data_IF_650573401560
#
_entry.id   IF_650573401560
#
_cell.length_a   1.000
_cell.length_b   1.000
_cell.length_c   1.000
_cell.angle_alpha   90.00
_cell.angle_beta   90.00
_cell.angle_gamma   90.00
#
_symmetry.space_group_name_H-M   'P 1'
#
loop_
_entity.id
_entity.type
_entity.pdbx_description
1 polymer ?
#
# COMPACT_ATOMS: atom_id res chain seq x y z
N UNK A 1 -16.67 -19.67 -2.44
CA UNK A 1 -15.77 -19.42 -3.26
C UNK A 1 -15.40 -17.95 -3.83
N UNK A 2 -14.44 -17.15 -4.14
CA UNK A 2 -14.27 -15.91 -4.30
C UNK A 2 -14.46 -14.75 -3.50
N UNK A 3 -14.26 -15.19 -1.97
CA UNK A 3 -14.24 -14.36 -1.04
C UNK A 3 -13.19 -13.87 -0.55
N UNK A 4 -12.58 -12.64 -0.26
CA UNK A 4 -11.34 -11.79 0.29
C UNK A 4 -11.87 -12.41 1.64
N UNK A 5 -10.91 -12.58 2.20
CA UNK A 5 -10.34 -12.46 4.03
C UNK A 5 -9.94 -10.99 4.32
N UNK A 6 -11.26 -10.13 5.28
CA UNK A 6 -10.64 -9.29 6.18
C UNK A 6 -9.32 -9.90 7.36
N UNK A 7 -8.23 -9.56 6.74
CA UNK A 7 -6.76 -10.04 8.01
C UNK A 7 -6.64 -9.34 8.90
N UNK A 8 -8.09 -8.78 10.00
CA UNK A 8 -7.43 -7.90 11.37
C UNK A 8 -6.67 -8.44 11.85
N UNK A 9 -5.91 -9.50 11.98
CA UNK A 9 -5.06 -10.78 12.88
C UNK A 9 -3.51 -9.70 12.44
N UNK A 10 -3.54 -9.09 11.37
CA UNK A 10 -2.02 -8.08 11.26
C UNK A 10 -2.02 -7.07 12.12
N UNK A 11 -2.85 -6.55 12.97
CA UNK A 11 -3.18 -5.31 14.16
C UNK A 11 -2.32 -6.24 15.45
N UNK A 12 -1.49 -7.56 15.72
CA UNK A 12 -1.12 -8.20 16.58
C UNK A 12 0.11 -7.43 16.88
N UNK A 13 0.55 -7.65 18.20
CA UNK A 13 2.22 -7.57 18.86
C UNK A 13 2.60 -8.74 18.00
N UNK A 14 4.16 -7.90 17.29
CA UNK A 14 4.74 -8.75 17.16
C UNK A 14 4.76 -9.22 15.70
N UNK A 15 3.60 -8.83 15.27
CA UNK A 15 3.51 -9.03 13.41
C UNK A 15 4.26 -8.16 12.83
N UNK A 16 4.48 -8.53 11.33
CA UNK A 16 4.72 -7.23 10.77
C UNK A 16 4.07 -7.39 8.88
N UNK A 17 4.09 -6.15 8.97
CA UNK A 17 3.87 -6.02 7.39
C UNK A 17 4.78 -5.10 6.66
N UNK A 18 4.59 -5.24 5.18
CA UNK A 18 5.23 -4.61 4.30
C UNK A 18 5.76 -3.18 4.86
N UNK A 19 6.70 -2.45 4.37
CA UNK A 19 6.75 -1.03 4.71
C UNK A 19 6.47 -0.27 3.03
N UNK A 20 5.77 0.72 2.83
CA UNK A 20 5.19 1.43 2.11
C UNK A 20 6.59 1.90 0.79
N UNK A 21 6.85 1.37 -0.28
CA UNK A 21 8.16 1.87 -1.04
C UNK A 21 8.85 0.81 -0.69
N UNK A 22 8.75 -0.50 0.13
CA UNK A 22 9.41 -1.36 -0.04
C UNK A 22 9.87 -2.70 -1.29
N UNK A 23 10.84 -3.25 -1.69
CA UNK A 23 10.75 -4.01 -2.68
C UNK A 23 10.14 -5.38 -1.84
N UNK A 24 9.45 -6.29 -3.07
CA UNK A 24 9.31 -7.57 -2.87
C UNK A 24 10.04 -8.50 -3.19
N UNK A 25 10.49 -9.90 -2.73
CA UNK A 25 11.11 -10.73 -2.84
C UNK A 25 10.33 -11.48 -4.06
N UNK A 26 9.82 -11.17 -5.58
CA UNK A 26 9.45 -11.68 -6.58
C UNK A 26 9.73 -11.29 -7.86
N UNK A 27 9.70 -12.04 -9.21
CA UNK A 27 10.33 -12.18 -10.17
C UNK A 27 9.55 -10.75 -10.93
N UNK A 28 10.59 -9.43 -11.11
CA UNK A 28 10.69 -8.45 -11.51
C UNK A 28 11.03 -7.24 -10.78
N UNK A 29 10.80 -7.88 -8.89
CA UNK A 29 10.92 -6.89 -7.67
C UNK A 29 10.30 -5.63 -7.59
N UNK A 30 8.64 -6.04 -7.71
CA UNK A 30 7.74 -5.28 -7.80
C UNK A 30 7.84 -4.40 -6.45
N UNK A 31 7.28 -3.07 -6.68
CA UNK A 31 7.60 -1.70 -4.68
C UNK A 31 6.15 -2.24 -4.34
N UNK A 32 6.23 -2.14 -3.23
CA UNK A 32 4.70 -1.63 -2.34
C UNK A 32 4.59 -0.47 -2.40
N UNK A 33 3.75 0.19 -3.67
CA UNK A 33 3.58 1.41 -4.10
C UNK A 33 2.17 1.94 -3.42
N UNK A 34 2.24 3.18 -2.48
CA UNK A 34 0.73 3.43 -1.80
C UNK A 34 0.69 4.70 -3.05
N UNK A 35 -0.98 4.13 -3.51
CA UNK A 35 -1.97 4.83 -4.44
C UNK A 35 -3.00 5.66 -3.80
N UNK A 36 -3.77 6.36 -4.49
CA UNK A 36 -4.59 7.40 -4.65
C UNK A 36 -6.23 6.40 -4.67
N UNK A 37 -7.06 6.87 -4.48
CA UNK A 37 -8.40 6.05 -4.64
C UNK A 37 -9.05 6.49 -5.96
N UNK A 38 -8.72 6.79 -6.77
CA UNK A 38 -8.76 7.08 -8.25
C UNK A 38 -7.95 6.29 -9.09
N UNK A 39 -6.37 5.70 -8.71
CA UNK A 39 -6.19 4.41 -8.93
C UNK A 39 -6.50 3.75 -8.34
N UNK A 40 -7.15 3.34 -7.35
CA UNK A 40 -7.45 1.96 -7.04
C UNK A 40 -8.98 1.45 -8.20
N UNK A 41 -9.78 2.78 -8.85
CA UNK A 41 -10.60 2.27 -10.02
C UNK A 41 -9.81 1.97 -11.10
N UNK A 42 -8.60 1.76 -11.34
CA UNK A 42 -8.43 1.42 -12.42
C UNK A 42 -8.46 0.09 -12.50
N UNK A 43 -9.16 -0.67 -13.52
CA UNK A 43 -9.56 -2.39 -13.96
C UNK A 43 -8.04 -2.89 -14.71
N UNK A 44 -7.46 -2.15 -15.01
CA UNK A 44 -6.16 -2.51 -15.26
C UNK A 44 -5.12 -2.59 -13.90
N UNK A 45 -4.84 -2.37 -12.63
CA UNK A 45 -4.39 -1.97 -12.10
C UNK A 45 -3.76 -3.69 -11.41
N UNK A 46 -2.51 -3.81 -10.93
CA UNK A 46 -2.13 -5.21 -10.44
C UNK A 46 -0.76 -4.70 -9.51
N UNK A 47 -0.93 -5.61 -8.58
CA UNK A 47 0.01 -5.54 -7.39
C UNK A 47 1.55 -5.36 -7.46
N UNK A 48 1.71 -6.02 -8.77
CA UNK A 48 3.84 -5.32 -9.71
C UNK A 48 3.34 -4.69 -10.54
N UNK A 49 2.62 -3.68 -10.60
CA UNK A 49 2.40 -2.65 -11.95
C UNK A 49 3.56 -1.61 -11.46
N UNK A 50 4.47 -1.65 -10.57
CA UNK A 50 5.46 -0.76 -10.15
C UNK A 50 6.78 -1.83 -9.37
N UNK A 51 7.67 -1.71 -9.94
CA UNK A 51 8.83 -1.73 -9.48
C UNK A 51 9.72 -1.43 -9.28
N UNK A 52 11.43 -1.69 -8.61
CA UNK A 52 12.71 -1.15 -8.21
C UNK A 52 12.57 -0.15 -9.35
N UNK A 53 12.85 -0.21 -10.95
CA UNK A 53 12.78 0.16 -11.93
C UNK A 53 12.28 2.16 -12.32
N UNK A 54 10.91 1.36 -11.91
CA UNK A 54 9.94 2.72 -12.37
C UNK A 54 9.51 3.68 -11.01
N UNK A 55 9.44 2.95 -9.88
CA UNK A 55 9.18 3.92 -8.59
C UNK A 55 9.36 5.08 -8.68
N UNK A 56 10.83 5.34 -8.88
CA UNK A 56 11.17 6.79 -8.58
C UNK A 56 10.63 7.75 -9.66
N UNK A 57 10.29 7.16 -11.21
CA UNK A 57 9.76 7.92 -11.69
C UNK A 57 8.34 8.39 -11.59
N UNK A 58 7.88 7.53 -10.89
CA UNK A 58 6.63 7.44 -10.29
C UNK A 58 6.23 8.70 -9.19
N UNK A 59 7.20 8.17 -8.06
CA UNK A 59 7.34 9.30 -7.41
C UNK A 59 7.62 10.85 -7.69
N UNK A 60 7.96 10.69 -8.48
CA UNK A 60 8.59 12.24 -8.92
C UNK A 60 7.65 12.65 -9.76
N UNK A 61 6.53 11.71 -11.17
CA UNK A 61 5.65 12.45 -11.52
C UNK A 61 4.36 12.65 -11.02
N UNK A 62 3.94 11.73 -9.75
CA UNK A 62 2.90 12.07 -8.46
C UNK A 62 2.77 12.65 -7.40
N UNK A 63 4.08 12.67 -7.01
CA UNK A 63 4.45 12.56 -5.14
C UNK A 63 3.96 11.80 -4.66
N UNK A 64 4.26 11.42 -3.34
CA UNK A 64 3.83 10.47 -2.40
C UNK A 64 1.98 10.81 -1.75
N UNK A 65 1.50 9.81 -2.00
CA UNK A 65 0.05 10.08 -1.82
C UNK A 65 -0.15 10.27 0.21
N UNK A 66 0.94 9.04 0.51
CA UNK A 66 0.77 9.30 2.34
C UNK A 66 1.37 10.38 2.78
N UNK A 67 2.16 11.02 2.06
CA UNK A 67 2.81 12.40 2.91
C UNK A 67 1.94 13.20 3.93
N UNK A 68 0.58 13.71 2.89
CA UNK A 68 -0.07 13.85 4.15
C UNK A 68 -0.89 13.41 5.43
N UNK A 69 -0.75 12.14 5.36
CA UNK A 69 -0.62 11.15 6.89
C UNK A 69 0.26 11.45 7.40
N UNK A 70 1.22 11.49 7.28
CA UNK A 70 2.97 11.71 8.62
C UNK A 70 2.36 13.16 9.79
N UNK A 71 2.13 12.26 10.89
CA UNK A 71 1.87 13.12 11.93
C UNK A 71 0.24 12.88 12.16
N UNK A 72 -0.57 12.49 11.16
CA UNK A 72 -1.72 12.72 11.77
C UNK A 72 -1.99 11.53 12.74
N UNK A 73 -2.95 12.23 13.97
CA UNK A 73 -3.93 11.07 14.59
C UNK A 73 -4.86 11.40 14.62
N UNK A 74 -5.73 10.12 14.67
CA UNK A 74 -7.09 9.93 14.57
C UNK A 74 -7.37 9.04 15.69
N UNK A 75 -8.72 9.32 16.43
CA UNK A 75 -9.15 8.58 18.01
C UNK A 75 -10.05 7.35 17.10
N UNK A 76 -10.22 6.23 18.00
CA UNK A 76 -10.84 4.86 17.36
C UNK A 76 -12.52 5.75 17.64
N UNK A 77 -13.79 5.11 17.06
CA UNK A 77 -14.80 5.63 17.65
C UNK A 77 -14.77 4.61 18.97
N UNK A 78 -15.77 5.02 19.73
CA UNK A 78 -16.44 3.96 21.06
C UNK A 78 -16.92 2.64 20.08
N UNK A 79 -16.47 1.47 20.29
CA UNK A 79 -16.87 -0.25 19.99
C UNK A 79 -18.29 -0.66 21.15
N UNK A 80 -19.23 -1.00 20.15
CA UNK A 80 -20.47 -1.61 20.67
C UNK A 80 -20.22 -2.75 20.90
#
# INVERSE_FOLDING_TARGET
EGKARLDYTQNAINKTLVAPFSARPAPGAPVSVPITWDELDDPSLRPDRWTIRDVLARLEAVGDPLAPLIGRQQELPPVA
#
